data_IF_530823998847
#
_entry.id   IF_530823998847
#
_cell.length_a   1.000
_cell.length_b   1.000
_cell.length_c   1.000
_cell.angle_alpha   90.00
_cell.angle_beta   90.00
_cell.angle_gamma   90.00
#
_symmetry.space_group_name_H-M   'P 1'
#
loop_
_entity.id
_entity.type
_entity.pdbx_description
1 polymer ?
#
# COMPACT_ATOMS: atom_id res chain seq x y z
N UNK A 1 5.96 -0.68 6.99
CA UNK A 1 5.60 0.72 7.07
C UNK A 1 5.05 1.29 8.42
N UNK A 2 5.98 2.01 9.23
CA UNK A 2 6.04 2.53 10.91
C UNK A 2 5.03 3.72 10.70
N UNK A 3 4.45 4.54 9.66
CA UNK A 3 3.68 5.63 9.73
C UNK A 3 2.54 5.64 8.27
N UNK A 4 1.23 6.26 8.37
CA UNK A 4 0.73 6.53 7.69
C UNK A 4 1.35 7.08 6.48
N UNK A 5 2.46 8.26 6.70
CA UNK A 5 2.98 8.62 5.44
C UNK A 5 3.80 7.99 4.60
N UNK A 6 4.47 6.90 4.98
CA UNK A 6 5.24 6.25 4.56
C UNK A 6 4.48 5.24 3.61
N UNK A 7 3.27 4.99 4.33
CA UNK A 7 2.29 4.41 3.33
C UNK A 7 1.68 4.80 2.02
N UNK A 8 1.18 5.95 2.41
CA UNK A 8 0.85 7.26 1.55
C UNK A 8 1.89 7.10 0.57
N UNK A 9 2.82 7.25 0.56
CA UNK A 9 4.41 7.22 -0.38
C UNK A 9 4.32 6.27 -1.11
N UNK A 10 4.26 5.13 -0.80
CA UNK A 10 4.28 4.18 -1.37
C UNK A 10 3.25 3.90 -1.87
N UNK A 11 1.90 4.16 -2.01
CA UNK A 11 1.12 3.81 -2.63
C UNK A 11 0.67 4.66 -3.84
N UNK A 12 1.01 5.94 -3.67
CA UNK A 12 1.40 7.13 -4.37
C UNK A 12 2.62 6.73 -6.01
N UNK A 13 3.56 5.96 -5.20
CA UNK A 13 4.52 5.55 -6.02
C UNK A 13 3.90 4.10 -7.04
N UNK A 14 3.27 3.28 -6.42
CA UNK A 14 2.91 1.99 -6.76
C UNK A 14 0.99 2.63 -8.35
N UNK A 15 0.66 3.66 -7.67
CA UNK A 15 -0.55 3.95 -8.74
C UNK A 15 0.23 5.02 -9.70
N UNK A 16 1.03 6.28 -9.37
CA UNK A 16 1.25 7.02 -10.22
C UNK A 16 2.51 6.85 -11.24
N UNK A 17 3.67 6.31 -10.69
CA UNK A 17 4.41 5.71 -11.22
C UNK A 17 4.59 4.44 -11.79
N UNK A 18 4.35 3.59 -11.29
CA UNK A 18 4.36 2.00 -12.01
C UNK A 18 3.23 1.35 -12.33
N UNK A 19 2.18 2.23 -12.24
CA UNK A 19 0.76 1.62 -12.72
C UNK A 19 0.23 0.47 -11.79
N UNK A 20 0.76 -0.14 -10.85
CA UNK A 20 0.48 -1.16 -10.04
C UNK A 20 -0.77 -1.45 -9.67
N UNK A 21 -1.67 -0.63 -9.59
CA UNK A 21 -2.92 -0.14 -9.17
C UNK A 21 -3.28 0.61 -8.57
N UNK A 22 -4.68 0.80 -8.09
CA UNK A 22 -5.13 2.32 -7.43
C UNK A 22 -5.69 1.99 -5.93
N UNK A 23 -5.41 3.23 -5.37
CA UNK A 23 -5.87 4.08 -4.18
C UNK A 23 -7.22 3.94 -4.15
N UNK A 24 -7.79 3.19 -3.58
CA UNK A 24 -9.32 2.58 -3.40
C UNK A 24 -9.56 2.22 -2.15
N UNK A 25 -10.70 2.38 -1.32
CA UNK A 25 -11.53 1.52 -0.25
C UNK A 25 -12.04 -0.15 -0.51
N UNK A 26 -12.10 -0.16 -1.73
CA UNK A 26 -12.91 -1.35 -1.67
C UNK A 26 -12.00 -2.96 -2.38
N UNK A 27 -12.70 -3.71 -2.73
CA UNK A 27 -12.01 -4.96 -2.94
C UNK A 27 -12.62 -5.98 -4.09
N UNK A 28 -11.81 -6.79 -4.30
CA UNK A 28 -13.03 -7.43 -5.46
C UNK A 28 -12.85 -7.03 -6.93
N UNK A 29 -12.34 -5.90 -7.07
CA UNK A 29 -11.96 -5.73 -8.48
C UNK A 29 -11.29 -6.08 -9.67
N UNK A 30 -10.89 -5.98 -10.66
CA UNK A 30 -10.16 -6.75 -11.46
C UNK A 30 -8.26 -6.03 -11.62
N UNK A 31 -8.73 -4.92 -11.15
CA UNK A 31 -7.02 -4.52 -11.20
C UNK A 31 -7.12 -4.11 -9.44
N UNK A 32 -5.90 -4.03 -9.11
CA UNK A 32 -5.52 -4.12 -7.75
C UNK A 32 -6.04 -2.81 -7.13
N UNK A 33 -6.19 -2.86 -6.23
CA UNK A 33 -6.94 -1.68 -5.17
C UNK A 33 -5.72 -1.83 -3.85
N UNK A 34 -5.28 -0.70 -3.59
CA UNK A 34 -4.46 -0.40 -1.93
C UNK A 34 -5.08 0.45 -1.69
N UNK A 35 -4.76 0.55 0.12
CA UNK A 35 -5.74 1.49 1.16
C UNK A 35 -4.65 1.34 2.10
N UNK A 36 -4.32 2.31 2.87
CA UNK A 36 -3.87 2.30 4.66
C UNK A 36 -5.06 1.96 5.33
N UNK A 37 -5.15 0.92 5.92
CA UNK A 37 -6.09 0.17 6.73
C UNK A 37 -6.73 0.94 7.72
N UNK A 38 -5.50 2.10 8.57
CA UNK A 38 -6.03 2.42 9.90
C UNK A 38 -6.64 3.91 9.61
N UNK A 39 -6.63 4.74 8.85
CA UNK A 39 -6.82 5.85 8.12
C UNK A 39 -8.12 5.80 7.19
N UNK A 40 -8.86 4.53 6.92
CA UNK A 40 -9.70 3.98 6.05
C UNK A 40 -10.60 3.16 6.25
N UNK A 41 -10.33 2.05 6.20
CA UNK A 41 -11.55 1.26 6.58
C UNK A 41 -11.54 0.82 8.10
N UNK A 42 -11.09 0.79 9.04
CA UNK A 42 -10.99 1.03 10.48
C UNK A 42 -10.72 1.95 11.16
N UNK A 43 -11.31 3.46 10.34
CA UNK A 43 -11.45 5.09 10.84
C UNK A 43 -11.68 5.24 12.38
N UNK A 44 -12.99 4.09 11.74
CA UNK A 44 -13.87 4.40 13.23
C UNK A 44 -13.59 3.62 14.81
N UNK A 45 -12.00 2.54 14.51
CA UNK A 45 -11.97 1.77 15.52
C UNK A 45 -10.84 3.34 16.34
N UNK A 46 -10.68 2.98 17.82
CA UNK A 46 -10.07 3.80 18.66
C UNK A 46 -8.56 3.55 18.61
N UNK A 47 -7.69 3.91 19.19
CA UNK A 47 -5.87 3.47 18.90
C UNK A 47 -6.11 2.29 19.66
N UNK A 48 -6.69 1.90 20.82
CA UNK A 48 -6.16 0.61 21.25
C UNK A 48 -6.71 -0.37 20.96
N UNK A 49 -7.99 -0.37 20.46
CA UNK A 49 -8.77 -0.87 19.57
C UNK A 49 -7.79 -1.56 18.45
N UNK A 50 -7.49 -0.91 17.20
CA UNK A 50 -6.84 -0.67 16.10
C UNK A 50 -4.92 -1.58 16.58
N UNK A 51 -4.04 -1.29 18.06
CA UNK A 51 -3.31 -1.63 18.23
C UNK A 51 -3.85 -3.32 18.54
N UNK A 52 -4.95 -3.46 19.96
CA UNK A 52 -5.28 -4.74 19.73
C UNK A 52 -5.60 -5.49 18.09
N UNK A 53 -6.14 -5.58 17.47
CA UNK A 53 -6.88 -5.91 16.23
C UNK A 53 -5.14 -5.56 15.36
N UNK A 54 -4.27 -5.23 15.44
CA UNK A 54 -2.55 -5.22 14.51
C UNK A 54 -3.01 -4.79 13.70
N UNK A 55 -3.85 -3.46 13.83
CA UNK A 55 -3.49 -2.21 12.71
C UNK A 55 -2.44 -1.11 13.00
N UNK A 56 -1.77 -1.49 12.18
CA UNK A 56 -0.51 -0.76 12.23
C UNK A 56 -0.97 0.81 11.44
N UNK A 57 -0.91 1.93 11.87
CA UNK A 57 -0.56 2.92 11.14
C UNK A 57 -0.38 3.32 9.67
N UNK A 58 0.93 2.68 9.15
CA UNK A 58 1.61 2.16 8.02
C UNK A 58 0.65 1.00 7.41
N UNK A 59 -0.44 0.52 8.11
CA UNK A 59 -0.59 -0.93 7.35
C UNK A 59 -1.32 -0.62 6.14
N UNK A 60 -0.69 -1.54 5.09
CA UNK A 60 -1.03 -1.34 3.41
C UNK A 60 -1.81 -2.40 3.23
N UNK A 61 -3.04 -2.36 2.85
CA UNK A 61 -3.82 -3.57 2.47
C UNK A 61 -4.11 -2.90 0.81
N UNK A 62 -3.96 -4.74 0.37
CA UNK A 62 -4.09 -4.52 -1.15
C UNK A 62 -4.64 -5.91 -1.71
N UNK A 63 -5.79 -5.78 -2.61
CA UNK A 63 -7.14 -6.25 -3.28
C UNK A 63 -5.82 -6.51 -4.16
N UNK A 64 -5.50 -7.75 -4.24
CA UNK A 64 -5.00 -8.35 -5.77
C UNK A 64 -5.73 -8.72 -7.53
N UNK A 65 -5.74 -7.69 -8.53
CA UNK A 65 -6.20 -7.99 -9.17
C UNK A 65 -5.49 -8.99 -9.89
N UNK A 66 -6.31 -9.30 -11.27
CA UNK A 66 -6.01 -10.24 -12.28
C UNK A 66 -5.99 -9.36 -13.60
N UNK A 67 -5.51 -8.46 -13.67
CA UNK A 67 -5.65 -7.77 -14.99
C UNK A 67 -3.96 -7.40 -15.43
N UNK A 68 -3.37 -8.04 -16.61
CA UNK A 68 -2.49 -7.97 -16.95
C UNK A 68 -1.92 -9.59 -16.31
N UNK A 69 -0.16 -9.59 -16.66
CA UNK A 69 0.41 -10.95 -16.25
C UNK A 69 0.95 -10.76 -15.11
N UNK A 70 1.80 -11.82 -14.36
CA UNK A 70 2.05 -11.95 -13.19
C UNK A 70 3.13 -11.09 -13.31
N UNK A 71 4.26 -11.44 -14.26
CA UNK A 71 5.68 -11.10 -14.32
C UNK A 71 5.52 -9.59 -14.61
N UNK A 72 4.26 -8.75 -15.35
CA UNK A 72 4.13 -7.13 -15.07
C UNK A 72 3.96 -6.79 -13.72
N UNK A 73 2.96 -7.28 -13.02
CA UNK A 73 2.64 -6.47 -11.98
C UNK A 73 3.63 -7.19 -10.82
N UNK A 74 4.59 -8.02 -10.86
CA UNK A 74 5.60 -8.13 -10.52
C UNK A 74 6.45 -7.16 -10.09
N UNK A 75 6.75 -7.26 -11.91
CA UNK A 75 7.99 -5.95 -12.28
C UNK A 75 7.31 -4.28 -11.95
N UNK A 76 6.17 -4.11 -11.96
CA UNK A 76 5.70 -3.41 -11.54
C UNK A 76 5.54 -2.84 -10.04
N UNK A 77 5.70 -3.79 -9.24
CA UNK A 77 5.55 -3.89 -7.94
C UNK A 77 7.06 -3.40 -7.53
N UNK A 78 8.38 -4.02 -8.06
CA UNK A 78 9.50 -4.41 -7.67
C UNK A 78 10.33 -2.87 -7.74
N UNK A 79 9.97 -2.30 -9.13
CA UNK A 79 10.21 -0.90 -9.35
C UNK A 79 9.77 0.04 -8.38
N UNK A 80 8.59 0.15 -7.85
CA UNK A 80 8.22 1.07 -7.00
C UNK A 80 8.86 0.72 -5.58
N UNK A 81 9.23 -0.05 -5.09
CA UNK A 81 9.96 -0.71 -3.84
C UNK A 81 11.06 -0.42 -4.23
N UNK A 82 12.13 -0.71 -5.24
CA UNK A 82 13.62 0.13 -5.12
C UNK A 82 13.88 1.46 -5.46
N UNK A 83 12.80 2.06 -6.21
CA UNK A 83 12.89 3.53 -6.10
C UNK A 83 12.60 4.44 -4.90
N UNK A 84 11.86 3.47 -3.99
CA UNK A 84 11.68 4.21 -2.46
C UNK A 84 12.95 3.95 -1.89
N UNK A 85 13.27 2.85 -1.87
CA UNK A 85 14.99 2.52 -1.02
C UNK A 85 16.38 3.82 -1.68
N UNK A 86 16.11 3.97 -3.22
CA UNK A 86 17.48 4.37 -3.43
C UNK A 86 17.13 5.63 -3.02
N UNK A 87 15.89 6.35 -2.67
CA UNK A 87 15.59 7.77 -2.40
C UNK A 87 15.94 8.26 -1.22
N UNK A 88 16.81 6.59 -0.49
CA UNK A 88 17.05 7.46 1.18
C UNK A 88 15.78 7.39 2.00
N UNK A 89 14.79 7.39 1.81
CA UNK A 89 13.30 7.02 2.57
C UNK A 89 13.20 6.35 3.46
N UNK A 90 14.41 4.94 3.18
CA UNK A 90 13.78 4.40 4.29
C UNK A 90 15.46 4.52 4.82
N UNK A 91 15.87 4.74 6.28
CA UNK A 91 17.15 4.13 7.02
C UNK A 91 17.51 2.83 7.10
N UNK A 92 18.60 2.25 6.70
CA UNK A 92 19.10 1.18 6.38
C UNK A 92 18.84 1.18 8.72
N UNK A 93 18.58 0.12 9.06
CA UNK A 93 18.82 -0.34 10.00
C UNK A 93 19.88 -1.16 10.43
#
# INVERSE_FOLDING_TARGET
METEDRANRLMNHLQNFTQFGFMAVSLGYHETLMSCSGSSTSSEMNAEEKALAGISPGLVRMSIGYSGTLEQRWGQFEKALNRIQDSGVFPKN
#
